data_IF_170811502084
#
_entry.id   IF_170811502084
#
_cell.length_a   1.000
_cell.length_b   1.000
_cell.length_c   1.000
_cell.angle_alpha   90.00
_cell.angle_beta   90.00
_cell.angle_gamma   90.00
#
_symmetry.space_group_name_H-M   'P 1'
#
loop_
_entity.id
_entity.type
_entity.pdbx_description
1 polymer ?
#
# COMPACT_ATOMS: atom_id res chain seq x y z
N UNK A 1 -30.86 -49.48 -47.23
CA UNK A 1 -29.74 -48.34 -47.44
C UNK A 1 -30.82 -47.24 -47.15
N UNK A 2 -30.78 -46.51 -46.47
CA UNK A 2 -31.13 -44.85 -45.78
C UNK A 2 -32.72 -44.61 -45.66
N UNK A 3 -33.03 -43.71 -44.40
CA UNK A 3 -32.33 -43.53 -43.13
C UNK A 3 -33.69 -42.97 -42.29
N UNK A 4 -33.60 -43.10 -41.42
CA UNK A 4 -34.17 -42.75 -40.04
C UNK A 4 -34.15 -41.26 -39.18
N UNK A 5 -35.29 -40.88 -39.00
CA UNK A 5 -35.54 -39.81 -37.81
C UNK A 5 -36.36 -38.85 -38.58
N UNK A 6 -37.61 -38.83 -37.88
CA UNK A 6 -38.09 -38.02 -36.18
C UNK A 6 -37.65 -36.70 -36.16
N UNK A 7 -38.46 -35.93 -35.81
CA UNK A 7 -38.80 -34.95 -34.42
C UNK A 7 -37.78 -33.60 -35.23
N UNK A 8 -38.34 -32.27 -34.64
CA UNK A 8 -39.27 -31.95 -33.83
C UNK A 8 -39.51 -30.53 -34.00
N UNK A 9 -40.77 -29.84 -33.79
CA UNK A 9 -40.90 -29.14 -32.52
C UNK A 9 -40.72 -27.31 -32.25
N UNK A 10 -41.27 -26.93 -32.89
CA UNK A 10 -40.90 -25.35 -32.73
C UNK A 10 -40.35 -25.47 -31.54
N UNK A 11 -39.52 -24.36 -30.75
CA UNK A 11 -39.24 -24.38 -29.62
C UNK A 11 -39.43 -22.59 -29.82
N UNK A 12 -40.10 -22.17 -28.96
CA UNK A 12 -40.34 -20.78 -28.25
C UNK A 12 -39.42 -19.47 -28.04
N UNK A 13 -39.77 -18.40 -28.56
CA UNK A 13 -38.62 -17.12 -28.23
C UNK A 13 -38.61 -16.93 -26.63
N UNK A 14 -38.62 -17.64 -25.58
CA UNK A 14 -38.52 -17.19 -24.14
C UNK A 14 -36.86 -16.29 -24.15
N UNK A 15 -37.18 -15.25 -23.79
CA UNK A 15 -36.77 -13.88 -23.83
C UNK A 15 -36.11 -13.87 -21.82
N UNK A 16 -34.50 -15.13 -22.08
CA UNK A 16 -33.99 -14.53 -20.56
C UNK A 16 -33.76 -13.09 -20.48
N UNK A 17 -34.85 -12.39 -19.95
CA UNK A 17 -34.53 -11.12 -19.51
C UNK A 17 -34.68 -11.58 -17.69
N UNK A 18 -32.59 -11.56 -17.34
CA UNK A 18 -32.14 -12.05 -16.05
C UNK A 18 -30.67 -11.64 -16.10
N UNK A 19 -30.62 -9.87 -15.95
CA UNK A 19 -29.42 -9.19 -16.03
C UNK A 19 -29.02 -9.25 -14.59
N UNK A 20 -28.24 -10.90 -14.16
CA UNK A 20 -27.74 -10.96 -13.25
C UNK A 20 -27.10 -9.50 -12.84
N UNK A 21 -27.25 -8.91 -11.86
CA UNK A 21 -26.96 -7.08 -11.44
C UNK A 21 -24.92 -7.82 -10.82
N UNK A 22 -24.06 -8.49 -11.54
CA UNK A 22 -22.97 -8.24 -10.87
C UNK A 22 -22.47 -7.08 -10.34
N UNK A 23 -22.25 -7.38 -8.42
CA UNK A 23 -21.72 -6.18 -8.00
C UNK A 23 -20.70 -5.67 -8.95
N UNK A 24 -20.69 -4.03 -8.95
CA UNK A 24 -20.20 -3.28 -9.32
C UNK A 24 -18.62 -2.95 -8.63
N UNK A 25 -17.96 -3.81 -9.52
CA UNK A 25 -16.17 -3.68 -9.10
C UNK A 25 -16.08 -2.50 -8.01
N UNK A 26 -15.77 -2.21 -6.71
CA UNK A 26 -16.00 -0.79 -6.02
C UNK A 26 -14.96 0.15 -6.82
N UNK A 27 -15.43 1.70 -7.34
CA UNK A 27 -14.68 2.73 -7.59
C UNK A 27 -13.25 2.29 -6.83
N UNK A 28 -12.22 2.02 -7.91
CA UNK A 28 -10.98 2.02 -7.19
C UNK A 28 -11.17 3.40 -6.37
N UNK A 29 -10.69 2.91 -4.80
CA UNK A 29 -10.75 4.48 -3.55
C UNK A 29 -8.76 4.41 -4.11
N UNK A 30 -8.88 5.54 -4.87
CA UNK A 30 -7.64 5.89 -5.03
C UNK A 30 -6.63 6.11 -3.73
N UNK A 31 -6.56 4.86 -2.87
CA UNK A 31 -5.45 4.76 -1.75
C UNK A 31 -4.16 4.89 -3.05
N UNK A 32 -4.03 5.50 -3.50
CA UNK A 32 -2.45 6.41 -3.33
C UNK A 32 -1.63 6.52 -2.07
N UNK A 33 -0.30 5.30 -2.20
CA UNK A 33 0.44 4.60 -1.41
C UNK A 33 1.24 6.57 -1.15
N UNK A 34 0.41 7.18 0.00
CA UNK A 34 1.00 8.44 0.03
C UNK A 34 1.92 7.85 1.29
N UNK A 35 2.84 7.88 1.45
CA UNK A 35 4.09 7.77 2.21
C UNK A 35 4.61 9.07 2.40
N UNK A 36 4.59 9.56 3.64
CA UNK A 36 5.45 10.39 4.16
C UNK A 36 6.56 10.82 4.79
N UNK A 37 7.51 11.28 4.59
CA UNK A 37 9.07 11.52 5.76
C UNK A 37 8.52 11.84 6.86
N UNK A 38 8.23 11.42 7.69
CA UNK A 38 8.79 12.43 9.49
C UNK A 38 9.91 12.42 10.17
N UNK A 39 11.21 11.64 9.46
CA UNK A 39 12.23 11.83 10.09
C UNK A 39 13.32 11.71 8.92
N UNK A 40 14.79 12.56 8.78
CA UNK A 40 15.50 11.92 8.40
C UNK A 40 16.92 12.59 8.99
N UNK A 41 18.07 11.42 9.00
CA UNK A 41 18.79 11.27 10.17
C UNK A 41 20.61 10.77 9.04
N UNK A 42 21.05 11.21 9.43
CA UNK A 42 22.14 11.11 8.87
C UNK A 42 23.05 9.25 9.26
N UNK A 43 22.39 9.37 10.34
CA UNK A 43 22.81 8.03 11.73
C UNK A 43 21.61 7.20 11.34
N UNK A 44 22.29 5.90 10.45
CA UNK A 44 21.15 4.98 10.18
C UNK A 44 20.89 4.14 10.96
N UNK A 45 21.16 4.07 12.12
CA UNK A 45 21.06 3.43 13.42
C UNK A 45 19.41 3.97 14.05
N UNK A 46 19.83 5.51 13.81
CA UNK A 46 18.92 6.39 14.43
C UNK A 46 17.32 6.09 13.89
N UNK A 47 17.67 6.14 12.47
CA UNK A 47 16.61 5.89 11.65
C UNK A 47 15.86 4.09 11.72
N UNK A 48 16.73 3.37 11.98
CA UNK A 48 16.03 1.99 13.14
C UNK A 48 14.95 2.39 14.12
N UNK A 49 16.07 2.70 15.15
CA UNK A 49 15.46 3.20 16.27
C UNK A 49 13.77 4.03 16.17
N UNK A 50 13.83 5.02 15.55
CA UNK A 50 12.58 5.82 15.28
C UNK A 50 11.52 4.77 14.58
N UNK A 51 12.06 3.68 13.59
CA UNK A 51 10.90 2.71 13.02
C UNK A 51 10.38 1.58 13.94
N UNK A 52 11.44 1.50 14.87
CA UNK A 52 11.16 0.39 15.86
C UNK A 52 10.31 0.33 16.94
N UNK A 53 10.48 1.89 17.25
CA UNK A 53 9.48 3.05 18.51
C UNK A 53 7.90 3.17 17.12
N UNK A 54 7.92 3.63 16.08
CA UNK A 54 6.02 3.68 15.87
C UNK A 54 5.93 2.05 15.39
N UNK A 55 6.73 0.80 15.04
CA UNK A 55 5.99 -0.16 15.00
C UNK A 55 5.62 -0.61 16.27
N UNK A 56 6.13 -0.30 17.63
CA UNK A 56 5.52 -0.90 18.94
C UNK A 56 4.18 0.32 19.02
N UNK A 57 3.85 0.87 18.18
CA UNK A 57 2.74 1.97 18.62
C UNK A 57 1.82 1.45 17.39
N UNK A 58 2.01 0.25 16.74
CA UNK A 58 1.04 0.15 15.55
C UNK A 58 0.97 0.65 14.35
N UNK A 59 2.01 1.60 14.57
CA UNK A 59 2.59 2.37 12.92
C UNK A 59 3.31 2.04 11.95
N UNK A 60 2.91 1.29 10.49
CA UNK A 60 3.99 1.22 9.91
C UNK A 60 4.95 2.01 9.36
N UNK A 61 6.25 1.50 9.51
CA UNK A 61 7.11 2.41 9.27
C UNK A 61 7.57 1.98 8.35
N UNK A 62 8.67 2.63 7.40
CA UNK A 62 10.01 2.13 6.73
C UNK A 62 11.39 2.73 6.36
N UNK A 63 12.48 2.29 6.92
CA UNK A 63 13.63 3.10 6.39
C UNK A 63 13.91 3.39 5.00
N UNK A 64 13.97 4.37 4.57
CA UNK A 64 15.04 4.37 3.24
C UNK A 64 16.28 4.96 3.50
N UNK A 65 16.97 3.81 3.18
CA UNK A 65 19.00 4.35 3.40
C UNK A 65 18.91 5.38 2.15
N UNK A 66 19.37 6.09 2.19
CA UNK A 66 19.89 6.81 0.72
C UNK A 66 21.35 6.94 0.59
N UNK A 67 21.84 6.73 1.79
CA UNK A 67 24.06 6.25 1.39
C UNK A 67 23.93 5.41 0.43
N UNK A 68 24.44 5.97 -0.54
CA UNK A 68 25.38 5.29 -1.99
C UNK A 68 26.44 4.61 -1.50
N UNK A 69 26.79 3.54 -1.14
CA UNK A 69 27.90 2.63 -0.98
C UNK A 69 29.42 3.26 -2.05
N UNK A 70 29.31 3.61 -2.89
CA UNK A 70 29.52 4.37 -3.87
C UNK A 70 30.77 5.55 -3.44
N UNK A 71 29.77 6.62 -2.87
CA UNK A 71 29.99 7.85 -2.83
C UNK A 71 29.94 8.51 -1.08
N UNK A 72 30.45 7.81 -0.27
CA UNK A 72 30.24 8.35 1.22
C UNK A 72 30.72 9.52 1.60
N UNK A 73 31.54 10.13 0.57
CA UNK A 73 32.48 11.34 1.21
C UNK A 73 31.75 13.07 0.67
N UNK A 74 30.44 12.99 0.06
CA UNK A 74 29.97 14.06 -0.39
C UNK A 74 28.15 13.93 0.59
N UNK A 75 28.31 13.32 1.43
CA UNK A 75 27.58 14.30 2.52
C UNK A 75 25.83 13.80 2.40
N UNK A 76 25.33 13.33 1.48
CA UNK A 76 23.81 13.45 1.24
C UNK A 76 23.73 12.13 1.43
N UNK A 77 24.02 11.14 1.75
CA UNK A 77 23.27 10.31 2.15
C UNK A 77 22.63 9.55 3.49
N UNK A 78 21.58 10.66 3.82
CA UNK A 78 20.86 10.56 4.91
C UNK A 78 19.84 9.04 4.97
N UNK A 79 19.57 8.37 6.09
CA UNK A 79 18.14 7.42 6.25
C UNK A 79 16.92 8.24 6.65
N UNK A 80 15.97 8.10 5.93
CA UNK A 80 15.09 8.90 5.61
C UNK A 80 13.91 7.51 6.43
N UNK A 81 13.03 7.94 7.34
CA UNK A 81 12.04 7.23 7.65
C UNK A 81 10.66 7.97 7.17
N UNK A 82 9.71 6.80 6.83
CA UNK A 82 8.62 6.90 5.76
C UNK A 82 7.43 6.40 6.73
N UNK A 83 6.57 6.90 6.87
CA UNK A 83 5.21 6.22 7.37
C UNK A 83 3.86 6.43 6.35
N UNK A 84 2.82 6.01 6.55
CA UNK A 84 1.44 6.69 6.01
C UNK A 84 0.94 7.28 6.40
N UNK A 85 0.58 8.94 5.75
CA UNK A 85 0.23 9.67 5.85
C UNK A 85 -1.12 9.80 6.31
N UNK A 86 -1.90 8.29 6.52
CA UNK A 86 -3.03 8.65 7.78
C UNK A 86 -2.39 8.33 8.83
N UNK A 87 -0.99 8.03 9.51
CA UNK A 87 -0.52 7.79 10.73
C UNK A 87 1.05 8.81 10.69
N UNK A 88 1.00 9.81 9.41
CA UNK A 88 2.41 10.85 10.06
C UNK A 88 1.93 11.83 11.18
N UNK A 89 0.86 12.17 10.97
CA UNK A 89 0.30 13.13 12.17
C UNK A 89 0.86 12.67 13.31
N UNK A 90 0.39 11.19 13.77
CA UNK A 90 0.68 10.50 15.28
C UNK A 90 2.05 10.42 15.21
N UNK A 91 2.29 9.79 14.31
CA UNK A 91 4.05 9.09 14.06
C UNK A 91 5.04 11.04 14.47
N UNK A 92 4.64 12.05 13.80
CA UNK A 92 5.05 12.83 14.48
C UNK A 92 5.30 13.39 16.08
N UNK A 93 4.22 12.93 16.51
CA UNK A 93 4.19 13.27 18.18
C UNK A 93 4.29 12.31 19.00
N UNK A 94 4.75 11.17 18.67
CA UNK A 94 5.18 10.40 18.98
C UNK A 94 6.89 10.48 19.31
N UNK A 95 7.49 10.81 17.83
CA UNK A 95 8.63 11.06 17.66
C UNK A 95 8.69 12.74 18.87
N UNK A 96 8.12 13.57 18.72
CA UNK A 96 8.20 14.73 19.53
C UNK A 96 8.22 14.28 21.50
N UNK A 97 7.53 13.27 21.45
CA UNK A 97 7.24 12.74 22.65
C UNK A 97 8.28 11.69 23.34
N UNK A 98 8.99 11.11 22.27
CA UNK A 98 9.59 9.82 22.76
C UNK A 98 11.03 10.13 22.12
N UNK A 99 11.50 10.42 21.31
CA UNK A 99 12.42 10.88 20.51
C UNK A 99 13.53 11.90 21.24
N UNK A 100 13.31 11.90 22.78
CA UNK A 100 14.59 12.84 23.52
C UNK A 100 15.91 11.70 22.97
N UNK A 101 16.32 11.87 22.15
CA UNK A 101 17.64 11.47 22.13
C UNK A 101 18.84 12.68 22.53
N UNK A 102 18.52 12.48 23.84
CA UNK A 102 19.65 13.05 24.30
C UNK A 102 21.15 12.97 24.42
#
# INVERSE_FOLDING_TARGET
>A
MTGRRQQAGRADHGKYAGAFLLPTPNPHMNMTENWEVIYATPLPHRAELVKALLLEHEIAAVVINKQSSSYPTYGLGQSEVHVPTQDAILAKVILENEATFS
#
